data_IF_109302509409
#
_entry.id   IF_109302509409
#
_cell.length_a   1.000
_cell.length_b   1.000
_cell.length_c   1.000
_cell.angle_alpha   90.00
_cell.angle_beta   90.00
_cell.angle_gamma   90.00
#
_symmetry.space_group_name_H-M   'P 1'
#
loop_
_entity.id
_entity.type
_entity.pdbx_description
1 polymer ?
#
# COMPACT_ATOMS: atom_id res chain seq x y z
N UNK A 1 -16.21 16.85 -24.47
CA UNK A 1 -15.52 16.56 -25.44
C UNK A 1 -15.17 14.88 -24.91
N UNK A 2 -16.00 14.10 -25.51
CA UNK A 2 -15.92 12.69 -25.48
C UNK A 2 -15.22 12.24 -26.89
N UNK A 3 -13.87 12.05 -26.81
CA UNK A 3 -13.20 11.76 -28.31
C UNK A 3 -11.97 10.46 -28.26
N UNK A 4 -12.05 9.49 -28.53
CA UNK A 4 -11.33 8.86 -29.44
C UNK A 4 -9.63 8.16 -28.79
N UNK A 5 -10.09 8.29 -27.13
CA UNK A 5 -8.84 7.51 -26.21
C UNK A 5 -9.28 6.00 -25.74
N UNK A 6 -10.19 6.22 -25.82
CA UNK A 6 -11.19 5.03 -24.90
C UNK A 6 -11.52 4.21 -25.97
N UNK A 7 -11.93 4.38 -27.23
CA UNK A 7 -12.31 3.72 -28.42
C UNK A 7 -11.16 3.12 -29.07
N UNK A 8 -10.14 2.92 -28.68
CA UNK A 8 -9.11 2.56 -29.46
C UNK A 8 -8.67 1.03 -28.59
N UNK A 9 -8.70 0.92 -27.08
CA UNK A 9 -8.55 -0.21 -26.35
C UNK A 9 -9.86 -0.88 -26.09
N UNK A 10 -10.67 -0.46 -26.56
CA UNK A 10 -12.12 -1.39 -26.34
C UNK A 10 -12.00 -2.30 -27.91
N UNK A 11 -11.66 -1.78 -28.68
CA UNK A 11 -11.73 -2.62 -29.71
C UNK A 11 -10.88 -3.54 -30.33
N UNK A 12 -9.76 -3.55 -29.09
CA UNK A 12 -8.75 -4.94 -29.67
C UNK A 12 -8.96 -5.87 -28.42
N UNK A 13 -9.96 -5.56 -27.78
CA UNK A 13 -10.72 -6.66 -26.99
C UNK A 13 -12.35 -7.10 -27.48
N UNK A 14 -12.58 -6.47 -28.38
CA UNK A 14 -13.86 -6.63 -28.61
C UNK A 14 -13.83 -7.53 -29.53
N UNK A 15 -12.75 -7.66 -30.56
CA UNK A 15 -12.88 -7.97 -31.92
C UNK A 15 -12.18 -9.84 -31.86
N UNK A 16 -12.77 -10.24 -30.60
CA UNK A 16 -12.44 -11.74 -30.25
C UNK A 16 -13.71 -12.81 -30.00
N UNK A 17 -15.03 -11.88 -30.42
CA UNK A 17 -16.25 -12.45 -30.09
C UNK A 17 -17.26 -12.37 -31.58
N UNK A 18 -17.35 -14.18 -31.88
CA UNK A 18 -18.10 -15.01 -33.42
C UNK A 18 -16.85 -14.96 -33.83
N UNK A 19 -16.87 -15.87 -34.47
CA UNK A 19 -16.13 -17.57 -35.33
C UNK A 19 -15.42 -18.08 -33.85
N UNK A 20 -15.61 -18.90 -33.53
CA UNK A 20 -15.74 -20.17 -34.13
C UNK A 20 -16.27 -21.37 -32.97
N UNK A 21 -17.79 -21.61 -33.80
CA UNK A 21 -18.22 -23.16 -33.23
C UNK A 21 -17.60 -23.92 -34.44
N UNK A 22 -16.95 -25.23 -33.82
CA UNK A 22 -16.35 -26.32 -34.67
C UNK A 22 -14.68 -25.94 -35.03
N UNK A 23 -14.28 -26.76 -33.56
CA UNK A 23 -12.95 -27.25 -33.96
C UNK A 23 -12.97 -28.80 -32.76
N UNK A 24 -13.79 -29.80 -33.78
CA UNK A 24 -13.39 -31.42 -32.56
C UNK A 24 -11.76 -31.96 -32.76
N UNK A 25 -10.97 -31.20 -32.05
CA UNK A 25 -9.75 -32.59 -32.22
C UNK A 25 -9.47 -33.09 -30.68
N UNK A 26 -9.98 -33.61 -29.40
CA UNK A 26 -10.02 -33.77 -27.91
C UNK A 26 -8.58 -34.80 -28.20
N UNK A 27 -7.41 -33.89 -27.38
CA UNK A 27 -6.89 -34.17 -26.96
C UNK A 27 -6.25 -33.44 -25.89
N UNK A 28 -6.62 -33.23 -24.45
CA UNK A 28 -5.89 -32.91 -23.41
C UNK A 28 -5.28 -31.23 -23.19
N UNK A 29 -5.74 -30.62 -24.24
CA UNK A 29 -4.80 -29.08 -24.13
C UNK A 29 -5.97 -28.37 -23.44
N UNK A 30 -5.55 -27.58 -22.10
CA UNK A 30 -6.35 -26.91 -21.38
C UNK A 30 -5.35 -25.44 -21.31
N UNK A 31 -4.41 -25.20 -22.10
CA UNK A 31 -3.88 -24.18 -22.68
C UNK A 31 -4.96 -22.97 -23.35
N UNK A 32 -5.48 -22.09 -23.28
CA UNK A 32 -6.17 -21.38 -24.08
C UNK A 32 -6.39 -19.96 -23.05
N UNK A 33 -7.62 -19.43 -23.48
CA UNK A 33 -8.52 -18.43 -22.56
C UNK A 33 -9.84 -19.07 -22.35
N UNK A 34 -10.14 -18.24 -21.04
CA UNK A 34 -11.82 -19.12 -20.41
C UNK A 34 -12.03 -17.79 -19.96
N UNK A 35 -13.47 -17.49 -20.08
CA UNK A 35 -14.57 -16.64 -19.77
C UNK A 35 -15.93 -16.89 -19.39
N UNK A 36 -16.47 -16.42 -18.84
CA UNK A 36 -17.72 -16.37 -18.06
C UNK A 36 -18.74 -14.80 -18.90
N UNK A 37 -17.90 -14.11 -19.52
CA UNK A 37 -18.62 -13.22 -20.57
C UNK A 37 -20.05 -13.66 -20.97
N UNK A 38 -20.37 -14.80 -21.39
CA UNK A 38 -21.01 -15.26 -21.87
C UNK A 38 -22.72 -15.24 -21.18
N UNK A 39 -22.49 -15.33 -20.32
CA UNK A 39 -23.74 -15.36 -19.21
C UNK A 39 -23.81 -13.84 -18.65
N UNK A 40 -23.72 -12.88 -18.96
CA UNK A 40 -24.31 -11.87 -18.17
C UNK A 40 -23.26 -11.11 -16.89
N UNK A 41 -22.41 -11.80 -16.83
CA UNK A 41 -21.88 -11.94 -15.56
C UNK A 41 -20.39 -10.89 -16.08
N UNK A 42 -20.19 -9.87 -14.45
CA UNK A 42 -19.12 -9.20 -14.86
C UNK A 42 -17.62 -9.68 -14.72
N UNK A 43 -16.94 -10.06 -15.85
CA UNK A 43 -15.64 -10.16 -16.62
C UNK A 43 -14.25 -10.90 -15.62
N UNK A 44 -14.60 -11.78 -15.33
CA UNK A 44 -13.34 -12.77 -15.55
C UNK A 44 -12.85 -13.59 -16.48
N UNK A 45 -11.20 -13.40 -16.20
CA UNK A 45 -10.94 -14.28 -17.62
C UNK A 45 -9.51 -15.21 -16.94
N UNK A 46 -9.41 -16.36 -17.65
CA UNK A 46 -8.39 -16.84 -17.17
C UNK A 46 -7.10 -17.17 -18.66
N UNK A 47 -6.10 -16.55 -18.68
CA UNK A 47 -5.42 -17.17 -19.58
C UNK A 47 -3.52 -18.55 -19.24
N UNK A 48 -4.32 -19.70 -19.60
CA UNK A 48 -3.75 -20.70 -19.26
C UNK A 48 -2.53 -20.87 -20.34
N UNK A 49 -1.35 -20.65 -20.00
CA UNK A 49 0.25 -21.08 -20.96
C UNK A 49 0.10 -22.53 -20.82
N UNK A 50 0.45 -23.39 -22.20
CA UNK A 50 1.09 -24.93 -22.08
C UNK A 50 2.62 -24.45 -20.91
N UNK A 51 3.23 -23.57 -20.25
CA UNK A 51 4.47 -23.94 -19.97
C UNK A 51 3.84 -23.42 -18.27
N UNK A 52 2.57 -23.81 -17.66
CA UNK A 52 2.13 -23.99 -16.28
C UNK A 52 2.13 -22.34 -15.85
N UNK A 53 1.95 -21.41 -16.69
CA UNK A 53 1.71 -20.17 -15.73
C UNK A 53 0.82 -19.56 -16.62
N UNK A 54 -0.19 -18.57 -16.16
CA UNK A 54 -0.83 -17.85 -16.69
C UNK A 54 -1.46 -16.59 -15.72
N UNK A 55 -2.43 -16.09 -16.57
CA UNK A 55 -3.32 -14.92 -15.48
C UNK A 55 -4.30 -14.96 -14.82
N UNK A 56 -5.32 -14.55 -13.97
CA UNK A 56 -6.41 -14.34 -13.25
C UNK A 56 -6.28 -13.02 -14.07
N UNK A 57 -7.85 -12.70 -14.35
CA UNK A 57 -8.38 -11.27 -14.35
C UNK A 57 -9.63 -11.60 -13.83
N UNK A 58 -9.82 -10.15 -12.94
CA UNK A 58 -11.28 -9.98 -12.25
C UNK A 58 -11.41 -8.04 -12.40
N UNK A 59 -12.22 -7.69 -13.84
CA UNK A 59 -12.65 -6.81 -13.99
C UNK A 59 -11.60 -5.83 -14.14
N UNK A 60 -11.27 -4.90 -13.27
CA UNK A 60 -9.80 -4.35 -13.10
C UNK A 60 -8.51 -4.44 -12.56
N UNK A 61 -8.29 -5.86 -12.52
CA UNK A 61 -6.89 -6.50 -11.92
C UNK A 61 -6.69 -7.51 -12.25
N UNK A 62 -5.08 -7.86 -12.86
CA UNK A 62 -4.90 -9.23 -12.98
C UNK A 62 -3.50 -9.82 -12.38
N UNK A 63 -3.96 -10.73 -12.18
CA UNK A 63 -2.66 -11.62 -10.92
C UNK A 63 -2.22 -12.51 -11.82
N UNK A 64 -0.98 -12.67 -11.96
CA UNK A 64 -0.16 -13.56 -12.71
C UNK A 64 -0.35 -14.99 -11.89
N UNK A 65 -0.18 -15.74 -12.43
CA UNK A 65 -0.27 -17.44 -11.80
C UNK A 65 0.48 -18.32 -12.24
N UNK A 66 1.24 -19.48 -11.33
CA UNK A 66 1.21 -20.48 -11.51
C UNK A 66 0.02 -21.44 -11.45
N UNK A 67 0.19 -22.59 -12.53
CA UNK A 67 -1.38 -23.84 -12.60
C UNK A 67 -0.46 -25.21 -12.54
N UNK A 68 -1.46 -25.84 -12.01
CA UNK A 68 -1.21 -27.37 -12.08
C UNK A 68 -2.52 -28.16 -12.48
N UNK A 69 -1.99 -29.15 -13.17
CA UNK A 69 -3.61 -30.04 -13.46
C UNK A 69 -3.42 -31.32 -12.49
N UNK A 70 -4.30 -31.24 -11.80
CA UNK A 70 -4.35 -32.63 -10.38
C UNK A 70 -5.42 -32.84 -10.63
N UNK A 71 -5.56 -34.71 -10.01
CA UNK A 71 -6.65 -35.12 -9.51
C UNK A 71 -6.65 -35.48 -8.26
N UNK A 72 -7.90 -34.75 -7.94
CA UNK A 72 -8.49 -35.03 -6.42
C UNK A 72 -9.54 -35.66 -6.17
N UNK A 73 -9.36 -36.81 -5.28
CA UNK A 73 -10.37 -37.83 -4.85
C UNK A 73 -11.42 -37.53 -6.11
N UNK A 74 -10.60 -38.52 -7.64
CA UNK A 74 -11.38 -38.47 -8.68
C UNK A 74 -11.62 -37.65 -9.66
N UNK A 75 -11.44 -36.24 -8.83
CA UNK A 75 -12.22 -35.02 -9.84
C UNK A 75 -11.08 -34.16 -10.62
N UNK A 76 -11.15 -33.72 -12.01
CA UNK A 76 -9.86 -34.01 -12.88
C UNK A 76 -9.99 -32.01 -12.58
N UNK A 77 -8.73 -31.65 -11.62
CA UNK A 77 -8.86 -30.11 -11.40
C UNK A 77 -7.82 -29.59 -11.70
N UNK A 78 -7.87 -28.24 -11.82
CA UNK A 78 -6.27 -27.55 -12.24
C UNK A 78 -6.45 -26.59 -10.54
N UNK A 79 -4.73 -27.00 -10.10
CA UNK A 79 -4.78 -25.63 -8.37
C UNK A 79 -3.87 -24.90 -8.90
N UNK A 80 -4.16 -23.71 -8.91
CA UNK A 80 -3.72 -22.21 -9.40
C UNK A 80 -3.18 -21.22 -8.47
N UNK A 81 -2.40 -20.87 -8.44
CA UNK A 81 -1.53 -20.06 -6.77
C UNK A 81 -1.12 -18.91 -8.10
N UNK A 82 -2.19 -18.15 -7.53
CA UNK A 82 -2.12 -16.37 -7.56
C UNK A 82 -1.01 -15.28 -6.76
N UNK A 83 -0.38 -14.73 -7.40
CA UNK A 83 0.71 -14.10 -6.89
C UNK A 83 0.19 -12.11 -6.95
N UNK A 84 0.09 -11.98 -5.48
CA UNK A 84 0.06 -10.50 -5.65
C UNK A 84 1.87 -9.53 -5.67
N UNK A 85 1.78 -9.22 -6.86
CA UNK A 85 3.46 -8.50 -6.85
C UNK A 85 3.26 -6.93 -6.89
N UNK A 86 1.68 -6.37 -6.80
CA UNK A 86 1.37 -5.08 -6.66
C UNK A 86 1.86 -4.88 -5.28
N UNK A 87 1.61 -5.79 -4.38
CA UNK A 87 2.24 -5.41 -2.99
C UNK A 87 3.86 -5.35 -2.85
N UNK A 88 4.55 -4.06 -2.89
CA UNK A 88 6.05 -4.64 -2.97
C UNK A 88 6.79 -5.04 -1.69
N UNK A 89 5.82 -5.11 -0.22
CA UNK A 89 6.34 -5.52 0.62
C UNK A 89 6.34 -7.02 1.11
N UNK A 90 4.89 -7.77 0.67
CA UNK A 90 4.87 -9.06 0.98
C UNK A 90 4.49 -9.89 -0.46
N UNK A 91 4.96 -10.74 -0.66
CA UNK A 91 4.39 -11.81 -1.92
C UNK A 91 3.44 -12.46 -1.06
N UNK A 92 2.52 -12.27 -1.51
CA UNK A 92 1.11 -12.98 -1.23
C UNK A 92 1.04 -13.98 -2.43
N UNK A 93 0.68 -15.15 -1.83
CA UNK A 93 0.30 -16.61 -2.14
C UNK A 93 -1.28 -16.83 -1.99
N UNK A 94 -2.12 -16.92 -2.97
CA UNK A 94 -3.81 -16.55 -2.87
C UNK A 94 -3.95 -18.14 -4.31
N UNK A 95 -4.63 -19.15 -3.59
CA UNK A 95 -4.70 -20.42 -4.17
C UNK A 95 -6.17 -20.88 -4.39
N UNK A 96 -6.42 -20.75 -5.82
CA UNK A 96 -7.70 -21.40 -6.95
C UNK A 96 -7.74 -22.65 -6.98
N UNK A 97 -8.82 -23.25 -6.81
CA UNK A 97 -9.04 -24.70 -7.34
C UNK A 97 -10.07 -24.16 -8.04
N UNK A 98 -9.80 -24.55 -9.39
CA UNK A 98 -10.96 -25.01 -10.68
C UNK A 98 -11.73 -26.76 -11.10
N UNK A 99 -12.30 -26.98 -10.95
CA UNK A 99 -12.79 -28.33 -11.24
C UNK A 99 -12.52 -28.40 -12.96
N UNK A 100 -11.94 -28.79 -13.62
CA UNK A 100 -11.94 -29.40 -15.26
C UNK A 100 -13.70 -30.17 -15.54
N UNK A 101 -14.35 -29.38 -16.74
CA UNK A 101 -15.23 -29.89 -17.19
C UNK A 101 -15.30 -30.50 -18.59
N UNK A 102 -14.39 -31.62 -18.93
CA UNK A 102 -14.24 -31.93 -19.84
C UNK A 102 -15.38 -32.07 -21.12
N UNK A 103 -16.80 -32.00 -20.72
CA UNK A 103 -17.46 -32.14 -21.64
C UNK A 103 -18.16 -30.55 -22.40
N UNK A 104 -17.88 -29.92 -21.22
CA UNK A 104 -18.48 -28.56 -22.12
C UNK A 104 -17.27 -27.57 -21.72
N UNK A 105 -15.97 -27.93 -21.90
CA UNK A 105 -14.76 -27.70 -22.26
C UNK A 105 -14.79 -26.44 -21.28
N UNK A 106 -15.81 -26.30 -20.05
CA UNK A 106 -15.25 -25.30 -18.87
C UNK A 106 -14.50 -25.60 -17.86
N UNK A 107 -13.89 -24.38 -17.03
CA UNK A 107 -13.28 -24.64 -15.69
C UNK A 107 -14.58 -23.81 -15.06
N UNK A 108 -14.67 -24.07 -13.99
CA UNK A 108 -15.22 -23.58 -12.51
C UNK A 108 -14.45 -23.83 -11.25
N UNK A 109 -14.42 -22.59 -10.79
CA UNK A 109 -13.89 -22.57 -9.65
C UNK A 109 -15.01 -23.16 -8.38
N UNK A 110 -14.59 -23.66 -7.72
CA UNK A 110 -14.92 -24.48 -7.07
C UNK A 110 -14.55 -24.33 -5.53
N UNK A 111 -13.25 -23.49 -5.26
CA UNK A 111 -12.77 -22.65 -3.99
C UNK A 111 -11.57 -22.12 -4.14
N UNK A 112 -11.25 -21.37 -3.29
CA UNK A 112 -10.22 -20.17 -2.76
C UNK A 112 -9.81 -20.62 -1.31
N UNK A 113 -8.39 -20.67 -1.33
CA UNK A 113 -7.80 -20.75 0.19
C UNK A 113 -6.40 -20.08 -0.14
N UNK A 114 -6.04 -20.33 1.47
CA UNK A 114 -4.69 -19.74 1.65
C UNK A 114 -3.55 -20.42 1.09
N UNK A 115 -4.05 -22.12 2.07
CA UNK A 115 -3.09 -22.76 0.91
C UNK A 115 -3.44 -23.87 0.04
N UNK A 116 -2.38 -24.89 -0.65
CA UNK A 116 -3.40 -25.74 -1.28
C UNK A 116 -4.05 -26.89 -0.79
N UNK A 117 -3.19 -27.50 0.70
CA UNK A 117 -3.55 -28.56 1.43
C UNK A 117 -5.11 -27.93 1.39
N UNK A 118 -5.47 -26.38 1.86
CA UNK A 118 -7.06 -26.12 2.52
C UNK A 118 -8.13 -26.40 1.09
N UNK A 119 -7.19 -25.97 0.15
CA UNK A 119 -7.74 -26.56 -1.18
C UNK A 119 -8.57 -27.81 -1.19
N UNK A 120 -7.94 -28.79 -1.17
CA UNK A 120 -7.77 -30.09 -1.51
C UNK A 120 -8.78 -30.35 0.04
N UNK A 121 -9.28 -29.92 1.43
CA UNK A 121 -10.01 -30.53 2.39
C UNK A 121 -11.28 -30.21 1.57
N UNK A 122 -11.75 -29.04 0.84
CA UNK A 122 -12.69 -28.65 0.52
C UNK A 122 -13.68 -29.51 -0.30
N UNK A 123 -13.05 -30.63 -1.18
CA UNK A 123 -13.67 -31.70 -1.90
C UNK A 123 -13.51 -33.02 -0.72
N UNK A 124 -13.06 -33.05 0.14
CA UNK A 124 -13.55 -34.21 1.05
C UNK A 124 -15.24 -33.92 1.35
N UNK A 125 -15.38 -32.45 2.05
CA UNK A 125 -17.06 -31.90 1.98
C UNK A 125 -18.26 -32.90 0.81
N UNK A 126 -17.35 -33.07 -0.29
CA UNK A 126 -18.30 -33.17 -1.56
C UNK A 126 -18.45 -31.30 -2.50
N UNK A 127 -18.77 -32.18 -3.68
CA UNK A 127 -18.93 -31.08 -4.45
C UNK A 127 -19.93 -29.37 -3.86
N UNK A 128 -19.58 -28.45 -4.75
CA UNK A 128 -20.60 -27.68 -4.69
C UNK A 128 -22.16 -27.78 -5.52
N UNK A 129 -23.43 -27.07 -4.86
CA UNK A 129 -24.53 -27.79 -5.67
C UNK A 129 -24.33 -26.80 -7.05
N UNK A 130 -24.60 -27.96 -7.55
CA UNK A 130 -24.54 -27.49 -9.53
C UNK A 130 -25.36 -25.60 -9.69
N UNK A 131 -26.45 -25.54 -9.13
CA UNK A 131 -26.75 -23.86 -9.37
C UNK A 131 -25.62 -22.93 -8.40
N UNK A 132 -24.66 -23.28 -7.64
CA UNK A 132 -23.72 -22.39 -7.19
C UNK A 132 -22.56 -22.37 -8.29
N UNK A 133 -22.21 -23.33 -8.72
CA UNK A 133 -21.53 -23.71 -9.36
C UNK A 133 -21.40 -22.97 -10.92
N UNK A 134 -23.04 -23.16 -11.46
CA UNK A 134 -23.23 -22.14 -12.65
C UNK A 134 -22.52 -20.87 -13.14
N UNK A 135 -22.60 -19.92 -12.20
CA UNK A 135 -22.50 -18.65 -11.85
C UNK A 135 -20.67 -18.54 -11.96
N UNK A 136 -19.60 -19.58 -11.16
CA UNK A 136 -18.58 -19.93 -11.58
C UNK A 136 -17.91 -20.12 -12.49
N UNK A 137 -18.53 -20.86 -13.61
CA UNK A 137 -18.21 -21.54 -14.86
C UNK A 137 -17.44 -20.67 -15.56
N UNK A 138 -16.49 -20.68 -15.96
CA UNK A 138 -15.72 -20.15 -17.56
C UNK A 138 -15.57 -20.69 -18.41
N UNK A 139 -16.08 -20.68 -19.65
CA UNK A 139 -16.14 -21.52 -20.94
C UNK A 139 -15.01 -21.44 -21.83
N UNK A 140 -14.08 -22.21 -22.21
CA UNK A 140 -13.16 -21.89 -23.73
C UNK A 140 -13.58 -20.81 -24.43
N UNK A 141 -12.70 -19.77 -24.68
CA UNK A 141 -13.01 -19.04 -25.95
C UNK A 141 -11.65 -18.95 -26.83
N UNK A 142 -10.60 -19.48 -26.85
CA UNK A 142 -10.06 -19.61 -27.65
C UNK A 142 -8.25 -20.31 -27.22
N UNK A 143 -7.71 -20.72 -27.65
CA UNK A 143 -6.75 -21.84 -28.22
C UNK A 143 -5.18 -20.65 -28.01
N UNK A 144 -5.83 -19.87 -28.87
CA UNK A 144 -4.72 -18.65 -29.37
C UNK A 144 -4.39 -17.82 -28.27
N UNK A 145 -3.32 -17.44 -27.23
CA UNK A 145 -3.02 -16.57 -26.54
C UNK A 145 -2.35 -15.61 -27.53
N UNK A 146 -2.41 -14.31 -26.93
CA UNK A 146 -1.79 -13.10 -27.38
C UNK A 146 0.09 -13.53 -27.21
N UNK A 147 0.58 -13.19 -28.08
CA UNK A 147 1.87 -13.15 -28.11
C UNK A 147 2.53 -12.76 -26.81
N UNK A 148 1.94 -11.43 -26.32
CA UNK A 148 2.48 -10.19 -25.41
C UNK A 148 2.36 -11.28 -24.25
N UNK A 149 1.49 -12.00 -24.01
CA UNK A 149 1.20 -12.86 -22.94
C UNK A 149 1.88 -14.19 -22.84
N UNK A 150 2.55 -14.29 -23.98
CA UNK A 150 3.21 -15.85 -24.03
C UNK A 150 5.01 -15.25 -23.67
N UNK A 151 5.41 -14.00 -24.21
CA UNK A 151 6.70 -13.39 -23.94
C UNK A 151 6.53 -13.36 -22.34
N UNK A 152 4.91 -12.63 -21.80
CA UNK A 152 4.97 -12.26 -20.34
C UNK A 152 5.31 -13.73 -19.55
N UNK A 153 4.90 -14.77 -19.91
CA UNK A 153 4.32 -15.95 -19.18
C UNK A 153 6.27 -16.68 -19.24
N UNK A 154 6.52 -16.64 -20.40
CA UNK A 154 8.40 -17.24 -20.29
C UNK A 154 8.83 -16.55 -19.57
N UNK A 155 9.06 -15.28 -18.84
CA UNK A 155 9.86 -14.58 -18.17
C UNK A 155 9.18 -14.47 -16.69
N UNK A 156 7.73 -15.25 -16.43
CA UNK A 156 7.15 -15.19 -15.29
C UNK A 156 7.85 -16.45 -14.25
N UNK A 157 8.94 -17.00 -14.55
CA UNK A 157 9.45 -17.94 -13.02
C UNK A 157 10.83 -16.97 -12.53
N UNK A 158 11.21 -16.22 -13.56
CA UNK A 158 12.46 -15.45 -13.05
C UNK A 158 12.20 -14.21 -12.47
N UNK A 159 11.47 -13.76 -12.98
CA UNK A 159 10.24 -12.94 -11.58
C UNK A 159 10.13 -12.77 -10.94
N UNK A 160 9.22 -14.32 -10.59
CA UNK A 160 8.73 -14.72 -9.52
C UNK A 160 9.95 -14.72 -8.28
N UNK A 161 10.91 -15.32 -8.79
CA UNK A 161 12.15 -15.72 -7.76
C UNK A 161 12.65 -14.53 -7.55
N UNK A 162 12.70 -13.29 -8.30
CA UNK A 162 13.43 -12.29 -7.85
C UNK A 162 12.32 -11.57 -6.92
N UNK A 163 11.32 -11.92 -7.21
CA UNK A 163 10.33 -11.04 -6.21
C UNK A 163 10.43 -12.00 -4.82
N UNK A 164 10.47 -13.22 -4.56
CA UNK A 164 10.67 -13.89 -3.29
C UNK A 164 11.59 -13.66 -3.09
N UNK A 165 13.05 -13.58 -3.43
CA UNK A 165 14.04 -12.95 -2.68
C UNK A 165 14.29 -11.41 -2.54
N UNK A 166 13.28 -10.61 -2.96
CA UNK A 166 13.05 -8.99 -2.58
C UNK A 166 11.99 -9.36 -1.31
N UNK A 167 11.15 -9.99 -1.80
CA UNK A 167 10.63 -9.77 -0.09
C UNK A 167 11.17 -10.26 1.37
N UNK A 168 12.00 -11.26 0.70
CA UNK A 168 12.67 -12.34 2.17
C UNK A 168 13.74 -11.30 2.18
N UNK A 169 14.42 -10.62 1.84
CA UNK A 169 15.06 -9.21 2.09
C UNK A 169 14.74 -8.75 2.71
N UNK A 170 13.52 -8.06 2.36
CA UNK A 170 12.73 -7.01 3.37
C UNK A 170 12.13 -7.54 4.58
N UNK A 171 11.71 -8.66 4.51
CA UNK A 171 10.97 -9.20 5.43
C UNK A 171 12.31 -9.13 6.68
N UNK A 172 13.57 -9.47 6.22
CA UNK A 172 15.14 -9.71 7.02
C UNK A 172 15.38 -8.72 7.40
N UNK A 173 15.12 -7.47 6.50
CA UNK A 173 15.47 -6.45 7.10
C UNK A 173 14.10 -5.56 8.09
N UNK A 174 13.10 -5.78 8.10
CA UNK A 174 12.14 -5.48 8.73
C UNK A 174 12.25 -6.23 10.32
N UNK A 175 12.35 -7.23 10.05
CA UNK A 175 12.57 -8.40 11.29
C UNK A 175 13.98 -7.64 11.88
N UNK A 176 14.89 -7.40 11.55
CA UNK A 176 15.88 -6.84 12.14
C UNK A 176 15.64 -5.27 12.60
N UNK A 177 15.29 -4.42 11.74
CA UNK A 177 14.43 -3.48 12.27
C UNK A 177 13.68 -3.18 13.68
N UNK A 178 12.76 -4.06 13.76
CA UNK A 178 11.98 -4.82 14.67
C UNK A 178 12.56 -4.92 15.94
N UNK A 179 13.36 -6.12 15.64
CA UNK A 179 14.51 -6.38 16.95
C UNK A 179 15.52 -5.37 17.60
N UNK A 180 15.77 -4.61 16.87
CA UNK A 180 16.63 -2.93 17.08
C UNK A 180 15.84 -2.28 17.75
N UNK A 181 14.57 -1.85 17.60
CA UNK A 181 14.01 -1.02 18.41
C UNK A 181 13.18 -1.67 19.52
N UNK A 182 12.89 -2.81 19.49
CA UNK A 182 12.78 -3.05 20.65
C UNK A 182 13.98 -4.11 22.19
N UNK A 183 15.39 -3.97 21.06
CA UNK A 183 16.24 -3.39 22.09
C UNK A 183 16.30 -2.24 22.93
N UNK A 184 15.89 -1.09 21.75
CA UNK A 184 16.56 -0.21 21.99
C UNK A 184 15.66 0.59 22.99
N UNK A 185 14.46 -0.31 23.41
CA UNK A 185 13.42 0.22 24.18
C UNK A 185 13.65 0.29 25.46
N UNK A 186 14.37 -0.05 26.58
CA UNK A 186 14.26 -0.07 27.33
C UNK A 186 14.90 1.30 28.02
N UNK A 187 16.32 2.19 26.81
CA UNK A 187 16.66 2.93 26.71
C UNK A 187 15.83 4.46 26.61
N UNK A 188 15.20 4.22 25.34
CA UNK A 188 13.88 4.98 25.25
C UNK A 188 12.54 5.08 26.31
N UNK A 189 12.44 4.46 27.28
CA UNK A 189 12.24 5.16 28.34
C UNK A 189 12.70 5.55 29.73
N UNK A 190 13.87 5.67 29.10
CA UNK A 190 15.07 5.76 30.50
C UNK A 190 15.06 7.06 30.26
N UNK A 191 15.24 7.76 28.89
CA UNK A 191 15.36 9.32 28.12
C UNK A 191 13.82 9.77 28.38
N UNK A 192 12.93 8.95 28.42
CA UNK A 192 11.61 9.65 28.20
C UNK A 192 11.31 10.12 29.94
N UNK A 193 11.74 9.09 30.88
CA UNK A 193 11.61 9.59 32.12
C UNK A 193 12.87 10.65 32.50
N UNK A 194 13.65 10.25 32.17
CA UNK A 194 14.70 11.86 33.05
C UNK A 194 13.46 12.82 31.67
N UNK A 195 13.43 13.05 30.86
CA UNK A 195 12.59 14.24 30.16
C UNK A 195 11.00 14.53 30.79
N UNK A 196 10.52 13.52 31.00
CA UNK A 196 9.47 13.94 32.44
C UNK A 196 9.60 14.78 33.72
N UNK A 197 10.77 13.87 34.47
CA UNK A 197 11.73 14.41 35.67
C UNK A 197 12.12 16.61 35.20
N UNK A 198 12.70 16.26 34.55
CA UNK A 198 13.56 17.49 33.74
C UNK A 198 13.30 17.61 32.26
N UNK A 199 11.93 18.74 32.09
CA UNK A 199 11.90 18.81 30.61
C UNK A 199 13.17 19.56 29.85
N UNK A 200 14.29 19.99 30.59
CA UNK A 200 15.15 20.86 29.95
C UNK A 200 16.14 20.07 29.31
N UNK A 201 16.32 18.82 30.20
CA UNK A 201 17.65 17.49 30.29
C UNK A 201 17.01 17.00 28.52
N UNK A 202 16.17 17.75 27.45
CA UNK A 202 16.52 17.17 26.32
C UNK A 202 17.73 17.96 25.30
N UNK A 203 18.29 18.92 26.45
CA UNK A 203 19.58 19.24 25.65
C UNK A 203 20.55 19.22 26.04
N UNK A 204 20.83 17.68 26.91
CA UNK A 204 22.09 17.38 27.05
C UNK A 204 21.92 15.92 26.30
N UNK A 205 20.85 15.81 25.55
CA UNK A 205 21.04 14.50 24.58
C UNK A 205 21.93 14.70 23.48
N UNK A 206 22.77 14.79 22.70
CA UNK A 206 23.98 14.40 21.65
C UNK A 206 22.97 14.13 20.65
N UNK A 207 22.25 14.91 19.54
CA UNK A 207 21.47 14.30 18.71
C UNK A 207 22.80 13.91 17.51
N UNK A 208 22.86 12.51 17.28
CA UNK A 208 23.63 12.30 15.88
C UNK A 208 22.51 12.53 14.50
N UNK A 209 23.51 12.90 13.52
CA UNK A 209 22.89 13.11 12.10
C UNK A 209 23.87 11.98 11.01
N UNK A 210 23.05 12.12 10.11
CA UNK A 210 23.36 11.12 9.03
C UNK A 210 23.09 11.92 7.63
N UNK A 211 24.34 11.36 6.66
CA UNK A 211 23.98 12.48 5.40
C UNK A 211 23.72 11.47 4.30
N UNK A 212 22.41 12.70 3.68
CA UNK A 212 21.51 11.50 2.62
C UNK A 212 21.90 12.99 1.70
N UNK A 213 22.78 12.50 0.54
CA UNK A 213 23.11 13.63 -0.90
C UNK A 213 24.06 14.60 -0.05
N UNK A 214 23.64 15.60 -0.11
CA UNK A 214 23.75 17.01 0.05
C UNK A 214 23.10 17.47 1.65
N UNK A 215 22.57 16.78 2.45
CA UNK A 215 20.85 17.14 3.67
C UNK A 215 21.85 16.10 4.31
N UNK A 216 22.34 16.73 6.24
CA UNK A 216 22.20 16.13 6.86
C UNK A 216 20.52 15.64 7.57
N UNK A 217 20.37 14.59 7.84
CA UNK A 217 18.90 14.18 8.97
C UNK A 217 19.67 13.68 10.20
N UNK A 218 18.81 14.01 11.20
CA UNK A 218 18.85 13.81 12.43
C UNK A 218 18.51 11.92 12.24
N UNK A 219 19.61 11.05 13.45
CA UNK A 219 19.19 9.44 12.99
C UNK A 219 18.26 9.53 13.70
N UNK A 220 16.96 8.29 13.49
CA UNK A 220 16.02 8.00 14.97
C UNK A 220 16.82 6.96 16.09
N UNK A 221 17.56 7.71 17.07
CA UNK A 221 18.07 7.10 17.85
C UNK A 221 17.32 7.02 19.20
N UNK A 222 17.87 6.01 20.04
CA UNK A 222 16.70 6.26 21.30
C UNK A 222 16.31 7.31 21.92
N UNK A 223 17.26 7.88 22.48
CA UNK A 223 17.19 10.11 22.58
C UNK A 223 16.06 10.17 21.37
N UNK A 224 16.37 10.56 20.58
CA UNK A 224 15.43 11.41 19.43
C UNK A 224 14.07 10.80 19.64
N UNK A 225 14.12 9.52 19.74
CA UNK A 225 12.58 9.17 19.82
C UNK A 225 11.99 9.46 21.06
N UNK A 226 12.67 9.25 22.51
CA UNK A 226 12.39 10.21 23.70
C UNK A 226 11.44 11.08 23.56
N UNK A 227 12.65 12.35 23.04
CA UNK A 227 12.21 13.64 22.81
C UNK A 227 11.18 14.09 21.77
N UNK A 228 11.02 13.14 20.89
CA UNK A 228 9.51 13.17 19.66
C UNK A 228 8.94 12.82 20.78
N UNK A 229 8.64 11.40 21.50
CA UNK A 229 7.47 11.54 22.26
C UNK A 229 6.95 11.90 23.57
N UNK A 230 8.02 13.05 24.15
CA UNK A 230 8.49 13.73 25.19
C UNK A 230 7.48 15.11 24.46
N UNK A 231 7.59 15.35 23.39
CA UNK A 231 6.93 17.18 22.90
C UNK A 231 5.83 16.60 22.46
N UNK A 232 4.96 14.77 22.24
CA UNK A 232 3.65 14.38 21.74
C UNK A 232 3.37 14.63 22.98
N UNK A 233 3.67 14.20 24.28
CA UNK A 233 2.66 14.14 25.43
C UNK A 233 2.73 15.40 26.01
N UNK A 234 1.05 15.77 26.31
CA UNK A 234 0.97 16.99 26.52
C UNK A 234 0.68 17.00 28.49
N UNK A 235 1.08 15.87 29.02
CA UNK A 235 1.21 15.73 30.11
C UNK A 235 2.67 16.35 30.89
N UNK A 236 3.33 16.07 29.75
CA UNK A 236 4.65 16.48 30.01
C UNK A 236 5.03 18.53 29.76
N UNK A 237 5.27 19.16 31.54
CA UNK A 237 4.86 20.60 31.21
C UNK A 237 6.04 21.39 30.74
N UNK A 238 6.35 21.08 29.36
CA UNK A 238 7.72 22.12 28.68
C UNK A 238 7.20 23.34 28.79
N UNK A 239 8.25 24.32 29.19
CA UNK A 239 7.87 25.89 29.07
C UNK A 239 8.15 26.39 27.64
N UNK A 240 7.59 27.43 27.50
CA UNK A 240 7.32 27.83 26.14
C UNK A 240 8.87 28.09 25.74
N UNK A 241 9.57 29.18 26.56
CA UNK A 241 11.51 29.28 26.74
C UNK A 241 12.04 27.70 25.99
N UNK A 242 12.02 26.55 26.66
CA UNK A 242 11.97 25.11 26.18
C UNK A 242 11.96 24.64 25.01
N UNK A 243 10.86 25.50 24.30
CA UNK A 243 10.23 24.70 23.23
C UNK A 243 11.02 25.91 21.99
N UNK A 244 11.31 26.93 22.57
CA UNK A 244 11.53 27.91 21.84
C UNK A 244 13.33 27.81 21.32
N UNK A 245 13.78 27.42 22.38
CA UNK A 245 15.30 26.99 22.15
C UNK A 245 15.46 26.07 21.82
N UNK A 246 14.85 25.26 21.51
CA UNK A 246 14.73 23.56 21.04
C UNK A 246 15.18 24.11 19.13
N UNK A 247 13.99 25.05 19.02
CA UNK A 247 13.68 25.52 17.48
C UNK A 247 14.50 26.07 17.25
N UNK A 248 15.26 26.78 18.00
CA UNK A 248 16.48 27.79 17.33
C UNK A 248 18.16 27.19 17.74
N UNK A 249 17.79 25.99 18.11
CA UNK A 249 18.81 25.46 18.55
C UNK A 249 19.38 24.44 16.91
N UNK A 250 18.98 24.14 16.18
CA UNK A 250 18.48 23.24 14.86
C UNK A 250 18.05 23.32 13.79
N UNK A 251 18.84 23.41 12.64
CA UNK A 251 18.10 23.72 11.35
C UNK A 251 17.07 22.62 11.14
N UNK A 252 15.63 23.04 10.80
CA UNK A 252 14.31 22.51 10.76
C UNK A 252 14.37 21.47 9.54
N UNK A 253 14.74 21.55 8.57
CA UNK A 253 15.35 21.18 7.75
C UNK A 253 15.97 19.86 7.93
N UNK A 254 17.09 19.35 9.11
CA UNK A 254 18.02 18.59 9.69
C UNK A 254 17.39 17.61 10.69
N UNK A 255 16.21 18.54 11.27
CA UNK A 255 15.08 18.03 12.68
C UNK A 255 13.75 17.68 12.17
N UNK A 256 13.30 17.97 10.93
CA UNK A 256 11.57 18.49 10.94
C UNK A 256 10.64 17.45 11.52
N UNK A 257 11.28 15.76 11.68
CA UNK A 257 10.47 15.20 12.44
C UNK A 257 10.03 14.88 13.37
N UNK A 258 11.05 16.16 14.10
CA UNK A 258 11.42 15.98 15.43
C UNK A 258 10.37 17.07 16.12
N UNK A 259 10.47 17.95 15.20
CA UNK A 259 10.06 19.64 15.67
C UNK A 259 8.55 19.47 15.87
N UNK A 260 8.13 18.82 14.30
CA UNK A 260 6.19 19.46 14.44
C UNK A 260 5.99 18.89 15.69
N UNK A 261 5.65 18.13 16.50
CA UNK A 261 4.54 17.81 17.46
C UNK A 261 5.17 19.21 18.41
N UNK A 262 5.89 19.51 18.95
CA UNK A 262 6.00 21.46 19.03
C UNK A 262 5.01 22.13 18.76
N UNK A 263 4.48 22.26 17.26
CA UNK A 263 3.73 23.45 16.74
C UNK A 263 2.21 23.16 17.54
N UNK A 264 1.99 21.61 18.18
CA UNK A 264 0.49 21.72 18.60
C UNK A 264 0.58 21.69 20.36
N UNK A 265 1.41 22.31 20.83
CA UNK A 265 1.75 22.45 22.17
C UNK A 265 0.96 23.72 22.83
N UNK A 266 -0.24 23.99 23.49
CA UNK A 266 -0.37 24.89 24.11
C UNK A 266 0.34 26.11 24.70
N UNK A 267 1.91 25.50 25.13
CA UNK A 267 2.54 26.50 25.54
C UNK A 267 3.16 27.86 25.02
N UNK A 268 2.89 27.01 23.48
CA UNK A 268 3.30 28.29 22.40
C UNK A 268 2.26 29.44 22.28
N UNK A 269 2.97 30.10 22.81
CA UNK A 269 1.58 31.71 22.50
C UNK A 269 1.45 32.33 21.05
N UNK A 270 0.52 33.23 21.29
CA UNK A 270 -0.05 33.96 19.81
C UNK A 270 1.54 34.59 19.59
N UNK A 271 2.01 34.95 20.86
CA UNK A 271 3.37 35.71 20.26
C UNK A 271 4.43 35.05 19.89
N UNK A 272 4.98 34.10 20.33
CA UNK A 272 5.64 33.24 19.74
C UNK A 272 5.26 32.47 18.32
N UNK A 273 4.06 32.31 18.03
CA UNK A 273 3.27 31.52 16.44
C UNK A 273 3.67 32.84 15.47
N UNK A 274 3.29 33.75 16.49
CA UNK A 274 3.70 35.17 15.02
C UNK A 274 4.89 35.05 14.62
N UNK A 275 6.60 34.82 15.49
CA UNK A 275 7.57 34.90 15.25
C UNK A 275 7.90 33.54 14.28
N UNK A 276 7.20 32.31 14.58
CA UNK A 276 7.08 31.30 14.12
C UNK A 276 6.88 31.47 12.80
N UNK A 277 6.19 32.10 12.58
CA UNK A 277 4.74 31.75 11.17
C UNK A 277 5.76 31.49 9.82
N UNK A 278 6.46 32.94 9.35
CA UNK A 278 7.20 32.77 8.42
C UNK A 278 8.07 31.11 8.25
N UNK A 279 9.28 30.65 9.14
CA UNK A 279 9.29 29.14 9.01
C UNK A 279 8.55 28.21 8.92
N UNK A 280 7.40 28.66 9.86
CA UNK A 280 6.22 27.13 9.52
C UNK A 280 5.28 27.55 8.25
N UNK A 281 5.29 28.43 7.71
CA UNK A 281 5.15 28.29 6.22
C UNK A 281 6.08 27.44 5.24
N UNK A 282 7.25 28.14 5.24
CA UNK A 282 8.28 27.42 4.76
C UNK A 282 8.55 25.44 5.35
N UNK A 283 8.16 25.63 6.26
CA UNK A 283 8.38 23.91 6.47
C UNK A 283 6.86 23.27 6.02
N UNK A 284 5.85 23.71 6.29
CA UNK A 284 4.58 23.49 5.63
C UNK A 284 4.24 22.83 4.14
N UNK A 285 5.36 23.95 3.56
CA UNK A 285 5.18 23.65 2.14
C UNK A 285 6.64 22.72 1.65
N UNK A 286 7.76 22.49 2.40
CA UNK A 286 8.57 21.95 1.59
C UNK A 286 8.74 20.62 2.41
N UNK A 287 8.37 20.24 3.72
CA UNK A 287 8.83 19.35 4.96
C UNK A 287 7.54 18.16 4.71
N UNK A 288 6.85 18.89 5.78
CA UNK A 288 5.67 18.28 6.40
C UNK A 288 4.32 19.34 6.22
N UNK A 289 3.04 18.99 5.83
CA UNK A 289 2.40 20.38 5.72
C UNK A 289 1.32 19.88 6.88
N UNK A 290 1.11 18.65 7.15
CA UNK A 290 0.21 17.58 8.04
C UNK A 290 0.74 18.41 9.71
N UNK A 291 2.03 18.63 10.38
CA UNK A 291 2.64 19.64 11.04
C UNK A 291 2.39 20.85 11.06
N UNK A 292 2.69 21.53 10.09
CA UNK A 292 2.70 22.68 9.38
C UNK A 292 0.99 23.55 9.42
N UNK A 293 0.56 22.69 9.33
CA UNK A 293 -1.15 22.84 8.72
C UNK A 293 -1.72 22.53 10.51
N UNK A 294 -1.18 21.73 11.52
CA UNK A 294 -1.60 21.35 13.08
C UNK A 294 -1.37 22.53 13.54
N UNK A 295 0.38 23.55 13.20
CA UNK A 295 0.14 24.95 13.59
C UNK A 295 -1.02 25.63 13.76
N UNK A 296 -1.44 25.94 12.96
CA UNK A 296 -2.60 26.51 12.43
C UNK A 296 -4.19 25.94 12.70
N UNK A 297 -4.31 25.12 12.66
CA UNK A 297 -5.56 24.63 13.45
C UNK A 297 -5.59 25.15 14.88
N UNK A 298 -4.29 25.02 15.92
CA UNK A 298 -4.56 25.29 16.95
C UNK A 298 -5.03 26.74 17.38
N UNK A 299 -5.79 26.47 18.72
CA UNK A 299 -6.76 27.43 18.78
C UNK A 299 -5.69 29.06 19.42
N UNK A 300 -4.76 29.24 19.77
CA UNK A 300 -3.42 29.92 20.44
C UNK A 300 -2.98 30.26 18.90
N UNK A 301 -3.34 29.96 17.95
CA UNK A 301 -2.41 30.32 16.69
C UNK A 301 -3.89 31.61 16.14
N UNK A 302 -3.05 32.92 16.32
CA UNK A 302 -3.93 34.30 15.94
C UNK A 302 -4.54 33.67 14.24
N UNK A 303 -6.00 34.04 14.53
CA UNK A 303 -6.66 34.15 13.08
C UNK A 303 -6.27 34.73 11.77
N UNK A 304 -5.56 36.23 12.35
CA UNK A 304 -4.29 37.20 11.14
C UNK A 304 -3.57 36.04 10.53
N UNK A 305 -3.07 35.37 11.03
CA UNK A 305 -1.83 33.83 10.58
C UNK A 305 -2.55 33.31 9.57
N UNK A 306 -3.69 32.62 9.89
CA UNK A 306 -4.35 32.00 9.24
C UNK A 306 -5.19 32.34 7.93
N UNK A 307 -5.35 33.66 8.01
CA UNK A 307 -5.57 34.51 6.73
C UNK A 307 -4.82 34.75 5.94
N UNK A 308 -3.82 35.17 6.40
CA UNK A 308 -2.25 35.20 5.71
C UNK A 308 -1.92 34.05 5.08
N UNK A 309 -1.53 32.94 5.69
CA UNK A 309 -1.40 31.74 5.34
C UNK A 309 -2.49 31.11 4.35
N UNK A 310 -3.82 31.39 4.28
CA UNK A 310 -4.82 30.77 3.48
C UNK A 310 -4.35 31.65 2.37
N UNK A 311 -4.62 33.18 2.37
CA UNK A 311 -4.28 34.14 0.57
C UNK A 311 -2.88 33.68 0.08
N UNK A 312 -2.46 32.95 0.40
CA UNK A 312 -1.00 32.77 -0.41
C UNK A 312 -1.27 31.72 -1.11
N UNK A 313 -0.62 32.00 -3.05
CA UNK A 313 -1.15 30.83 -3.73
C UNK A 313 -0.23 29.97 -3.99
N UNK A 314 1.51 29.70 -3.18
CA UNK A 314 2.09 28.88 -3.00
C UNK A 314 2.01 27.82 -1.93
N UNK A 315 0.73 27.65 -1.51
CA UNK A 315 0.38 26.53 -0.27
C UNK A 315 -0.43 25.79 -1.07
N UNK A 316 0.44 24.31 -0.77
CA UNK A 316 -0.03 23.12 -1.26
C UNK A 316 -1.24 22.30 -0.54
N UNK A 317 -2.26 21.97 -1.94
CA UNK A 317 -3.81 21.65 -1.32
C UNK A 317 -3.92 21.03 -0.10
N UNK A 318 -3.14 19.56 0.57
CA UNK A 318 -3.12 19.56 1.96
C UNK A 318 -3.20 20.36 2.68
N UNK A 319 -2.04 21.10 2.84
CA UNK A 319 -1.77 22.77 3.78
C UNK A 319 -3.10 23.26 3.83
N UNK A 320 -3.79 23.92 2.96
CA UNK A 320 -4.66 24.36 2.66
C UNK A 320 -5.90 24.17 3.30
N UNK A 321 -6.47 22.75 3.35
CA UNK A 321 -6.96 21.75 4.30
C UNK A 321 -7.47 22.41 5.43
N UNK A 322 -6.39 22.29 6.77
CA UNK A 322 -6.01 22.83 8.05
C UNK A 322 -6.59 23.96 8.01
N UNK A 323 -6.14 24.92 7.05
CA UNK A 323 -7.00 26.47 6.84
C UNK A 323 -7.66 26.70 6.79
N UNK A 324 -8.81 26.21 5.69
CA UNK A 324 -9.84 26.07 6.00
C UNK A 324 -10.88 25.58 6.43
N UNK A 325 -10.37 24.59 7.46
CA UNK A 325 -11.09 24.12 8.56
C UNK A 325 -11.39 24.93 9.87
N UNK A 326 -10.07 26.01 10.31
CA UNK A 326 -9.69 26.41 11.32
C UNK A 326 -10.51 27.59 10.74
N UNK A 327 -10.33 28.22 9.86
CA UNK A 327 -11.44 29.14 9.43
C UNK A 327 -13.22 29.19 9.54
N UNK A 328 -13.78 28.00 8.80
CA UNK A 328 -14.58 27.49 9.04
C UNK A 328 -15.28 27.51 10.34
N UNK A 329 -14.71 26.85 11.22
CA UNK A 329 -14.64 26.87 12.66
C UNK A 329 -15.00 28.34 13.46
N UNK A 330 -14.19 29.11 12.99
CA UNK A 330 -14.49 30.73 13.81
C UNK A 330 -16.09 30.87 13.10
N UNK A 331 -16.62 30.72 12.11
CA UNK A 331 -17.97 31.10 11.27
C UNK A 331 -19.08 30.42 12.28
N UNK A 332 -19.05 29.41 12.71
CA UNK A 332 -20.17 28.94 14.03
C UNK A 332 -20.19 29.45 15.30
#
# INVERSE_FOLDING_TARGET
MKSKFAEKNIMTVVTLLIVSVLWCNADDKLAGVYSNRAEGFAGAVFILSENGYGMFGTGCANAPAKWEKQKINGVDCIVMTLYDIMQTQVLREHHVLLMIESKTHSLTVIAEAATPEETAKILEGGLPDEEELKEKRLYFVTGDIPEEYKTAFEKMPEKLAQAKLNAERQAKAKRKHEERLRAEQPRVEECLQMIRDNPACIFDFELTFWKVGEQNKVKQTPECRAITAAFSDKSIPFTEEILLKFLDKYKWDEVFYLIGPIFTRDELSGASRRKLHPKVIDYGKRLNYDWGGAFYEHPNTPLDLVKDAHSRKDIPKGFREYLDKRLEAEKK
#
